data_IF_128059942697
#
_entry.id   IF_128059942697
#
_cell.length_a   1.000
_cell.length_b   1.000
_cell.length_c   1.000
_cell.angle_alpha   90.00
_cell.angle_beta   90.00
_cell.angle_gamma   90.00
#
_symmetry.space_group_name_H-M   'P 1'
#
loop_
_entity.id
_entity.type
_entity.pdbx_description
1 polymer ?
#
# COMPACT_ATOMS: atom_id res chain seq x y z
N UNK A 1 -17.44 22.43 -40.28
CA UNK A 1 -17.28 22.86 -38.66
C UNK A 1 -16.99 20.91 -38.57
N UNK A 2 -15.85 20.68 -38.50
CA UNK A 2 -15.49 18.99 -37.50
C UNK A 2 -16.32 19.10 -36.47
N UNK A 3 -17.05 18.78 -35.27
CA UNK A 3 -16.89 18.45 -34.44
C UNK A 3 -15.83 17.42 -33.92
N UNK A 4 -15.10 17.66 -32.99
CA UNK A 4 -14.25 16.90 -32.46
C UNK A 4 -14.41 15.93 -31.48
N UNK A 5 -15.32 14.46 -31.52
CA UNK A 5 -15.67 14.14 -30.28
C UNK A 5 -14.39 13.54 -29.53
N UNK A 6 -13.58 14.30 -28.95
CA UNK A 6 -13.16 13.35 -27.52
C UNK A 6 -13.98 12.48 -26.98
N UNK A 7 -13.94 10.84 -27.23
CA UNK A 7 -14.19 9.97 -26.35
C UNK A 7 -13.27 10.13 -25.29
N UNK A 8 -13.51 10.13 -24.18
CA UNK A 8 -12.95 9.89 -23.00
C UNK A 8 -13.02 8.60 -22.74
N UNK A 9 -12.24 7.55 -22.94
CA UNK A 9 -12.18 6.36 -22.33
C UNK A 9 -12.05 6.77 -21.28
N UNK A 10 -13.81 6.47 -20.46
CA UNK A 10 -14.08 6.00 -18.81
C UNK A 10 -13.30 4.73 -19.06
N UNK A 11 -12.46 4.12 -19.41
CA UNK A 11 -11.74 3.21 -18.90
C UNK A 11 -11.26 3.59 -17.21
N UNK A 12 -12.53 2.59 -15.94
CA UNK A 12 -12.62 2.48 -15.02
C UNK A 12 -10.31 2.01 -14.55
N UNK A 13 -9.65 2.78 -13.92
CA UNK A 13 -8.74 2.44 -13.55
C UNK A 13 -8.46 2.03 -11.68
N UNK A 14 -7.53 1.24 -11.54
CA UNK A 14 -7.64 0.88 -9.69
C UNK A 14 -6.15 1.88 -10.04
N UNK A 15 -6.02 2.54 -8.80
CA UNK A 15 -4.81 3.63 -8.36
C UNK A 15 -4.13 2.51 -7.66
N UNK A 16 -3.50 2.52 -6.38
CA UNK A 16 -2.57 1.92 -5.74
C UNK A 16 -1.13 3.26 -5.68
N UNK A 17 -1.30 3.83 -4.36
CA UNK A 17 -0.38 5.26 -4.16
C UNK A 17 0.56 4.68 -2.95
N UNK A 18 1.58 5.00 -2.74
CA UNK A 18 2.36 5.55 -1.73
C UNK A 18 2.27 6.67 -0.87
N UNK A 19 2.32 6.70 0.61
CA UNK A 19 2.55 8.11 1.13
C UNK A 19 3.47 7.88 2.49
N UNK A 20 4.39 8.20 2.70
CA UNK A 20 5.38 8.41 3.70
C UNK A 20 4.57 9.45 4.93
N UNK A 21 4.34 8.77 5.92
CA UNK A 21 3.65 9.12 7.26
C UNK A 21 4.46 10.15 8.48
N UNK A 22 6.04 9.51 7.74
CA UNK A 22 7.36 10.12 8.55
C UNK A 22 7.55 8.55 9.47
N UNK A 23 9.18 9.36 10.04
CA UNK A 23 9.81 8.09 10.89
C UNK A 23 9.90 6.45 10.22
N UNK A 24 10.02 7.06 8.65
CA UNK A 24 10.61 5.49 7.86
C UNK A 24 8.84 4.61 7.85
N UNK A 25 7.52 5.49 8.56
CA UNK A 25 6.48 4.49 8.32
C UNK A 25 5.78 4.89 6.56
N UNK A 26 5.63 3.97 5.82
CA UNK A 26 4.71 4.17 4.58
C UNK A 26 3.60 3.46 4.39
N UNK A 27 2.16 4.14 3.93
CA UNK A 27 1.45 3.74 4.02
C UNK A 27 0.77 3.50 2.17
N UNK A 28 0.32 2.56 2.02
CA UNK A 28 0.22 1.90 0.84
C UNK A 28 -1.44 1.93 0.76
N UNK A 29 -1.94 2.49 -0.13
CA UNK A 29 -3.32 2.72 -0.62
C UNK A 29 -3.84 2.63 -1.70
N UNK A 30 -5.53 2.18 -2.25
CA UNK A 30 -6.11 2.36 -3.08
C UNK A 30 -6.75 3.00 -3.78
N UNK A 31 -7.23 3.50 -5.05
CA UNK A 31 -8.40 3.72 -5.06
C UNK A 31 -8.93 3.37 -6.26
N UNK A 32 -10.20 2.73 -6.49
CA UNK A 32 -11.16 1.87 -7.32
C UNK A 32 -12.37 2.27 -7.54
N UNK A 33 -12.90 3.84 -7.53
CA UNK A 33 -13.53 4.51 -7.52
C UNK A 33 -13.93 4.62 -9.07
N UNK A 34 -13.04 5.09 -9.94
CA UNK A 34 -13.18 4.54 -11.31
C UNK A 34 -13.86 3.33 -12.13
N UNK A 35 -13.75 2.34 -11.32
CA UNK A 35 -14.60 0.62 -11.81
C UNK A 35 -15.66 0.49 -11.50
N UNK A 36 -16.49 -0.37 -12.41
CA UNK A 36 -17.77 -0.42 -12.39
C UNK A 36 -17.81 -2.29 -11.02
N UNK A 37 -16.89 -2.48 -11.12
CA UNK A 37 -16.95 -3.54 -9.96
C UNK A 37 -15.82 -3.38 -8.86
N UNK A 38 -15.96 -4.14 -7.86
CA UNK A 38 -15.33 -3.95 -6.70
C UNK A 38 -14.01 -4.57 -6.87
N UNK A 39 -12.64 -4.34 -6.41
CA UNK A 39 -11.75 -5.06 -6.28
C UNK A 39 -12.07 -6.08 -5.23
N UNK A 40 -11.95 -7.34 -5.52
CA UNK A 40 -11.51 -8.65 -5.07
C UNK A 40 -10.44 -8.97 -4.37
N UNK A 41 -9.18 -9.18 -5.59
CA UNK A 41 -7.88 -8.87 -5.02
C UNK A 41 -6.88 -8.32 -5.31
N UNK A 42 -5.61 -8.09 -4.99
CA UNK A 42 -4.72 -7.34 -5.08
C UNK A 42 -3.23 -8.45 -4.68
N UNK A 43 -2.33 -8.83 -5.58
CA UNK A 43 -1.14 -9.35 -5.70
C UNK A 43 0.13 -8.14 -6.35
N UNK A 44 0.21 -7.42 -5.13
CA UNK A 44 1.33 -6.35 -5.60
C UNK A 44 2.97 -6.65 -4.95
N UNK A 45 4.05 -5.80 -6.30
CA UNK A 45 5.00 -6.38 -5.93
C UNK A 45 5.65 -4.72 -5.37
N UNK A 46 6.71 -4.92 -3.80
CA UNK A 46 6.79 -3.03 -3.68
C UNK A 46 8.10 -3.27 -3.73
N UNK A 47 9.58 -2.68 -3.87
CA UNK A 47 10.79 -2.70 -3.84
C UNK A 47 10.73 -1.45 -3.43
N UNK A 48 11.95 -1.57 -2.42
CA UNK A 48 12.75 0.01 -1.92
C UNK A 48 14.10 0.56 -2.67
N UNK A 49 14.69 1.67 -2.59
CA UNK A 49 15.96 1.82 -3.63
C UNK A 49 17.22 1.31 -2.57
N UNK A 50 16.91 1.77 -1.41
CA UNK A 50 17.59 1.50 -0.16
C UNK A 50 17.27 1.17 1.18
N UNK A 51 18.15 0.50 1.94
CA UNK A 51 17.56 -0.21 3.20
C UNK A 51 17.20 -1.59 3.07
N UNK A 52 16.02 -1.96 3.87
CA UNK A 52 15.53 -3.13 3.77
C UNK A 52 13.63 -2.75 4.72
N UNK A 53 13.09 -3.70 4.19
CA UNK A 53 11.15 -3.66 4.99
C UNK A 53 11.70 -4.49 6.59
N UNK A 54 11.52 -3.77 7.05
CA UNK A 54 11.44 -3.93 8.55
C UNK A 54 10.03 -4.40 9.08
N UNK A 55 8.98 -4.22 8.75
CA UNK A 55 7.29 -4.40 9.45
C UNK A 55 6.49 -3.89 8.66
N UNK A 56 5.49 -4.82 8.81
CA UNK A 56 4.32 -4.69 7.70
C UNK A 56 2.41 -4.24 8.97
N UNK A 57 1.61 -3.49 8.95
CA UNK A 57 0.97 -3.20 10.19
C UNK A 57 0.14 -2.41 9.34
N UNK A 58 -1.28 -2.29 10.14
CA UNK A 58 -2.70 -1.51 9.74
C UNK A 58 -3.23 -1.99 8.71
N UNK A 59 -3.03 -3.18 8.39
CA UNK A 59 -3.92 -4.47 7.79
C UNK A 59 -5.63 -4.76 8.30
N UNK A 60 -6.35 -4.95 7.45
CA UNK A 60 -7.92 -5.60 7.91
C UNK A 60 -7.34 -7.29 8.05
N UNK A 61 -7.34 -8.07 9.03
CA UNK A 61 -7.67 -9.03 9.31
C UNK A 61 -9.18 -9.86 8.97
N UNK A 62 -9.03 -10.94 8.21
CA UNK A 62 -10.34 -11.68 8.39
C UNK A 62 -11.50 -11.43 7.50
N UNK A 63 -12.84 -11.61 7.90
CA UNK A 63 -14.16 -11.62 6.78
C UNK A 63 -14.44 -9.87 7.13
N UNK A 64 -14.95 -9.24 6.46
CA UNK A 64 -15.30 -7.79 6.41
C UNK A 64 -15.39 -6.98 5.37
N UNK A 65 -15.33 -5.69 5.68
CA UNK A 65 -14.79 -4.49 4.41
C UNK A 65 -14.05 -4.26 4.76
N UNK A 66 -13.36 -5.28 4.34
CA UNK A 66 -11.63 -5.13 4.30
C UNK A 66 -10.87 -6.34 3.03
N UNK A 67 -9.76 -6.01 3.30
CA UNK A 67 -8.97 -7.32 2.10
C UNK A 67 -8.19 -7.60 3.60
N UNK A 68 -8.98 -8.71 4.50
CA UNK A 68 -8.25 -9.85 5.41
C UNK A 68 -8.37 -11.26 4.85
N UNK A 69 -7.75 -11.54 3.90
CA UNK A 69 -7.84 -12.84 3.46
C UNK A 69 -6.33 -12.67 2.92
N UNK A 70 -5.79 -13.65 2.62
CA UNK A 70 -4.08 -13.22 2.41
C UNK A 70 -3.75 -14.80 1.74
N UNK A 71 -3.62 -14.99 0.15
CA UNK A 71 -4.09 -16.10 -0.33
C UNK A 71 -2.90 -17.13 -0.51
N UNK A 72 -1.41 -16.08 -0.41
CA UNK A 72 0.08 -16.54 -0.34
C UNK A 72 0.39 -17.27 1.00
N UNK A 73 -0.30 -17.24 2.00
CA UNK A 73 0.08 -17.45 3.26
C UNK A 73 -1.22 -18.00 4.02
N UNK A 74 -2.60 -18.37 3.55
CA UNK A 74 -3.90 -18.92 3.84
C UNK A 74 -3.30 -20.13 4.36
N UNK A 75 -3.75 -20.82 5.04
CA UNK A 75 -4.02 -22.01 5.32
C UNK A 75 -5.19 -22.85 5.66
N UNK A 76 -5.50 -23.39 4.36
CA UNK A 76 -6.81 -24.50 4.29
C UNK A 76 -6.61 -25.71 4.68
N UNK A 77 -6.96 -25.95 6.04
CA UNK A 77 -7.16 -27.72 6.31
C UNK A 77 -8.08 -28.94 5.36
N UNK A 78 -7.81 -29.79 5.28
CA UNK A 78 -8.57 -30.46 4.12
C UNK A 78 -9.74 -30.97 4.59
N UNK A 79 -10.65 -30.22 6.02
CA UNK A 79 -11.69 -29.66 6.16
C UNK A 79 -12.39 -28.91 5.45
N UNK A 80 -11.60 -28.17 5.01
CA UNK A 80 -12.30 -26.93 4.27
C UNK A 80 -12.35 -25.25 4.74
N UNK A 81 -12.32 -25.50 6.16
CA UNK A 81 -12.57 -24.49 6.87
C UNK A 81 -11.44 -23.57 7.09
N UNK A 82 -11.05 -21.99 6.86
CA UNK A 82 -9.86 -21.35 6.96
C UNK A 82 -8.77 -21.67 8.38
N UNK A 83 -8.21 -22.25 8.72
CA UNK A 83 -7.29 -22.66 10.01
C UNK A 83 -6.47 -21.43 10.32
N UNK A 84 -5.89 -20.66 9.11
CA UNK A 84 -4.84 -19.96 9.69
C UNK A 84 -5.41 -18.53 8.41
N UNK A 85 -4.97 -17.20 8.87
CA UNK A 85 -5.16 -16.44 7.66
C UNK A 85 -4.11 -16.55 7.25
N UNK A 86 -2.75 -15.79 7.83
CA UNK A 86 -1.55 -15.86 7.61
C UNK A 86 -1.26 -14.80 8.03
N UNK A 87 -0.38 -13.60 6.96
CA UNK A 87 -0.06 -12.69 6.75
C UNK A 87 0.31 -11.87 5.40
N UNK A 88 -0.44 -10.67 5.05
CA UNK A 88 -0.17 -10.23 3.57
C UNK A 88 1.34 -9.91 3.15
N UNK A 89 2.11 -10.88 3.62
CA UNK A 89 3.63 -10.70 3.16
C UNK A 89 3.59 -12.44 2.62
N UNK A 90 3.60 -12.28 1.14
CA UNK A 90 3.93 -13.74 0.44
C UNK A 90 5.34 -14.39 0.93
N UNK A 91 5.49 -15.48 1.61
CA UNK A 91 6.91 -16.36 1.65
C UNK A 91 7.74 -16.06 0.33
N UNK A 92 9.12 -15.99 0.53
CA UNK A 92 9.76 -15.90 -0.55
C UNK A 92 10.09 -17.49 -1.22
N UNK A 93 9.58 -18.73 -0.49
CA UNK A 93 9.40 -20.23 -1.06
C UNK A 93 7.92 -20.04 -2.25
N UNK A 94 7.07 -19.27 -2.15
CA UNK A 94 6.27 -19.25 -2.62
C UNK A 94 6.46 -18.39 -4.26
N UNK A 95 6.26 -19.43 -5.24
CA UNK A 95 6.81 -18.74 -6.67
C UNK A 95 5.84 -17.49 -7.26
N UNK A 96 7.17 -16.63 -7.76
CA UNK A 96 6.97 -14.89 -7.95
C UNK A 96 6.37 -14.54 -6.67
N UNK A 97 7.28 -14.63 -5.35
CA UNK A 97 7.40 -13.73 -4.51
C UNK A 97 8.82 -13.00 -4.85
N UNK A 98 8.96 -11.96 -4.02
CA UNK A 98 9.80 -11.08 -3.37
C UNK A 98 10.53 -11.79 -1.98
N UNK A 99 11.82 -11.12 -1.51
CA UNK A 99 12.30 -11.16 -0.74
C UNK A 99 11.72 -11.21 0.82
N UNK A 100 10.70 -10.47 0.69
CA UNK A 100 10.22 -10.00 2.30
C UNK A 100 10.35 -9.19 3.22
N UNK A 101 10.29 -9.34 4.24
CA UNK A 101 10.94 -8.57 5.45
C UNK A 101 12.25 -9.06 5.97
N UNK A 102 12.95 -7.93 5.93
CA UNK A 102 14.44 -8.07 6.21
C UNK A 102 15.04 -7.80 4.38
N UNK A 103 14.62 -7.50 3.64
CA UNK A 103 14.98 -7.47 1.88
C UNK A 103 14.74 -6.27 1.56
N UNK A 104 14.84 -6.10 0.58
CA UNK A 104 14.36 -4.53 -0.29
C UNK A 104 13.12 -5.08 -1.06
N UNK A 105 12.64 -5.95 -1.20
CA UNK A 105 11.13 -6.24 -2.03
C UNK A 105 10.25 -7.35 -0.95
N UNK A 106 9.22 -6.82 -1.51
CA UNK A 106 7.89 -7.63 -0.92
C UNK A 106 7.01 -8.04 -1.61
N UNK A 107 6.42 -9.24 -1.71
CA UNK A 107 5.08 -9.14 -2.32
C UNK A 107 4.00 -9.70 -1.41
N UNK A 108 3.24 -8.69 -1.78
CA UNK A 108 1.87 -8.45 -0.83
C UNK A 108 0.88 -8.92 -1.21
N UNK A 109 -0.17 -9.77 -0.82
CA UNK A 109 -1.38 -10.01 -1.37
C UNK A 109 -2.82 -9.86 -0.08
N UNK A 110 -3.56 -9.34 -0.70
CA UNK A 110 -4.86 -8.86 0.06
C UNK A 110 -5.98 -9.23 -0.85
N UNK A 111 -7.23 -10.36 0.12
CA UNK A 111 -8.08 -11.14 -0.80
C UNK A 111 -9.77 -10.36 0.22
N UNK A 112 -10.48 -9.96 -0.20
CA UNK A 112 -11.88 -9.60 0.13
C UNK A 112 -12.46 -11.17 0.24
N UNK A 113 -13.25 -11.02 1.72
CA UNK A 113 -14.31 -12.07 1.39
C UNK A 113 -15.33 -11.33 2.81
N UNK A 114 -16.33 -11.41 1.93
CA UNK A 114 -17.84 -10.34 3.27
C UNK A 114 -18.84 -11.61 2.19
N UNK A 115 -19.95 -11.95 3.31
CA UNK A 115 -20.89 -13.06 2.79
C UNK A 115 -22.04 -11.77 2.20
N UNK A 116 -23.14 -12.06 1.50
CA UNK A 116 -24.82 -11.85 1.08
C UNK A 116 -24.97 -11.21 2.24
N UNK A 117 -24.85 -9.63 2.44
CA UNK A 117 -25.52 -8.56 3.43
C UNK A 117 -24.23 -8.26 4.59
N UNK A 118 -23.23 -8.76 3.90
CA UNK A 118 -21.81 -7.77 5.03
C UNK A 118 -21.29 -6.96 4.13
N UNK A 119 -20.74 -5.79 4.66
CA UNK A 119 -20.01 -4.77 4.09
C UNK A 119 -19.11 -4.97 3.26
N UNK A 120 -19.01 -4.78 2.09
CA UNK A 120 -17.91 -5.13 1.22
C UNK A 120 -16.61 -4.03 1.40
N UNK A 121 -15.48 -4.29 0.37
CA UNK A 121 -14.62 -3.47 0.98
C UNK A 121 -15.17 -1.48 0.39
N UNK A 122 -15.02 -1.19 1.01
CA UNK A 122 -15.20 0.77 0.54
C UNK A 122 -14.27 0.39 -1.03
N UNK A 123 -14.82 1.26 -1.95
CA UNK A 123 -14.26 2.08 -3.42
C UNK A 123 -12.41 2.55 -2.92
N UNK A 124 -12.18 2.88 -1.82
CA UNK A 124 -11.00 3.50 -1.90
C UNK A 124 -10.48 3.24 -0.10
N UNK A 125 -9.59 3.04 0.19
CA UNK A 125 -8.96 3.01 1.19
C UNK A 125 -7.20 3.01 1.81
N UNK A 126 -6.64 2.47 2.87
CA UNK A 126 -5.61 1.96 3.21
C UNK A 126 -5.85 0.37 2.74
N UNK A 127 -4.47 0.25 2.30
CA UNK A 127 -4.60 -1.53 2.47
C UNK A 127 -3.60 -2.04 3.58
N UNK A 128 -2.37 -0.86 3.94
CA UNK A 128 -1.41 -1.41 4.94
C UNK A 128 -0.52 -0.12 5.26
N UNK A 129 0.22 -0.27 6.19
CA UNK A 129 1.74 0.50 6.36
C UNK A 129 2.56 -0.74 6.50
N UNK A 130 3.55 -0.30 6.01
CA UNK A 130 4.75 -0.61 6.49
C UNK A 130 6.41 0.20 6.75
N UNK A 131 7.16 -0.14 7.60
CA UNK A 131 8.62 0.30 7.66
C UNK A 131 9.75 -0.11 7.05
N UNK A 132 10.62 1.00 6.95
CA UNK A 132 11.76 0.97 6.11
C UNK A 132 12.67 1.15 6.93
N UNK A 133 13.84 0.82 6.86
CA UNK A 133 15.36 1.36 7.92
C UNK A 133 15.87 2.21 7.39
N UNK A 134 16.05 2.80 6.42
CA UNK A 134 16.70 3.89 5.77
C UNK A 134 15.85 4.84 4.73
N UNK A 135 16.02 6.25 3.99
CA UNK A 135 15.51 7.25 3.69
C UNK A 135 15.34 6.31 2.09
N UNK A 136 14.76 6.18 1.16
CA UNK A 136 14.50 5.37 0.00
C UNK A 136 13.63 6.18 -1.10
N UNK A 137 13.96 5.64 -2.24
CA UNK A 137 12.57 5.66 -2.82
C UNK A 137 11.56 4.14 -2.87
N UNK A 138 10.27 4.31 -2.57
CA UNK A 138 9.60 3.26 -2.75
C UNK A 138 8.87 3.08 -3.97
N UNK A 139 8.72 2.01 -4.67
CA UNK A 139 8.43 1.78 -6.42
C UNK A 139 7.44 0.45 -5.67
N UNK A 140 6.68 1.19 -6.07
CA UNK A 140 5.00 0.00 -5.81
C UNK A 140 5.11 -0.42 -7.38
N UNK A 141 5.94 -1.44 -7.61
CA UNK A 141 5.98 -2.13 -8.82
C UNK A 141 4.83 -2.30 -9.47
N UNK A 142 4.51 -3.09 -10.73
CA UNK A 142 3.63 -2.86 -11.74
C UNK A 142 2.98 -4.87 -10.50
N UNK A 143 1.47 -4.89 -11.13
CA UNK A 143 0.95 -5.84 -10.56
C UNK A 143 1.72 -7.35 -10.83
N UNK A 144 1.65 -7.87 -9.61
CA UNK A 144 2.38 -9.57 -9.50
C UNK A 144 1.34 -10.29 -10.39
N UNK A 145 1.35 -10.28 -11.63
CA UNK A 145 1.00 -11.03 -12.71
C UNK A 145 0.60 -12.56 -12.59
N UNK A 146 2.03 -13.01 -12.34
CA UNK A 146 1.94 -14.43 -12.26
C UNK A 146 1.25 -14.58 -10.83
N UNK A 147 1.04 -13.98 -9.91
CA UNK A 147 0.16 -14.28 -8.60
C UNK A 147 -1.43 -13.66 -9.04
N UNK A 148 -1.66 -12.94 -10.35
CA UNK A 148 -3.30 -12.68 -10.58
C UNK A 148 -3.50 -11.47 -10.85
N UNK A 149 -2.11 -10.61 -10.02
CA UNK A 149 -2.34 -9.03 -9.58
C UNK A 149 -3.43 -8.68 -9.21
N UNK A 150 -3.86 -7.74 -9.96
CA UNK A 150 -5.53 -6.72 -8.75
C UNK A 150 -6.52 -7.69 -10.12
N UNK A 151 -7.83 -7.95 -9.18
CA UNK A 151 -8.88 -8.27 -9.89
C UNK A 151 -9.94 -7.83 -9.38
N UNK A 152 -10.78 -7.80 -10.48
CA UNK A 152 -12.34 -7.32 -9.99
C UNK A 152 -13.44 -8.53 -9.68
N UNK A 153 -14.16 -8.26 -8.99
CA UNK A 153 -15.29 -9.14 -8.56
C UNK A 153 -15.99 -10.14 -10.00
N UNK A 154 -16.18 -9.32 -10.75
CA UNK A 154 -16.52 -10.22 -12.35
C UNK A 154 -15.62 -10.72 -12.51
N UNK A 155 -14.38 -11.42 -12.18
CA UNK A 155 -12.94 -11.90 -12.72
C UNK A 155 -12.31 -11.01 -14.13
N UNK A 156 -12.41 -9.88 -13.96
CA UNK A 156 -11.90 -9.12 -15.30
C UNK A 156 -10.58 -8.35 -14.06
N UNK A 157 -9.28 -8.25 -15.10
CA UNK A 157 -8.54 -7.15 -14.44
C UNK A 157 -8.34 -6.20 -14.77
N UNK A 158 -8.68 -5.10 -14.19
CA UNK A 158 -8.36 -3.61 -14.22
C UNK A 158 -7.48 -3.19 -15.39
N UNK A 159 -6.95 -1.43 -15.40
CA UNK A 159 -5.87 -0.94 -15.61
C UNK A 159 -5.43 -0.56 -14.43
N UNK A 160 -4.51 -1.15 -13.76
CA UNK A 160 -3.39 -0.21 -13.04
C UNK A 160 -2.84 0.76 -13.00
N UNK A 161 -2.64 1.51 -12.05
CA UNK A 161 -1.91 2.91 -12.07
C UNK A 161 -1.23 2.69 -10.66
N UNK A 162 -0.08 2.41 -10.63
CA UNK A 162 1.10 3.20 -9.62
C UNK A 162 1.57 4.00 -9.39
N UNK A 163 1.72 4.71 -8.58
CA UNK A 163 2.20 5.95 -8.13
C UNK A 163 3.33 5.30 -6.64
N UNK A 164 4.81 5.56 -6.88
CA UNK A 164 5.62 5.35 -5.45
C UNK A 164 5.60 6.29 -4.76
N UNK A 165 6.35 6.76 -3.90
CA UNK A 165 6.82 7.71 -2.77
C UNK A 165 8.43 7.88 -2.96
N UNK A 166 8.60 9.04 -1.92
CA UNK A 166 10.32 8.96 -1.58
C UNK A 166 9.61 9.16 0.17
N UNK A 167 10.52 8.17 0.79
CA UNK A 167 10.89 8.36 2.22
C UNK A 167 11.73 9.25 2.83
N UNK A 168 11.45 10.48 2.91
CA UNK A 168 12.55 11.59 3.43
C UNK A 168 12.64 10.91 5.02
N UNK A 169 14.28 12.09 5.62
CA UNK A 169 14.03 12.32 6.79
C UNK A 169 12.80 13.17 7.10
N UNK A 170 12.13 13.23 8.58
CA UNK A 170 11.09 14.19 8.88
C UNK A 170 12.48 15.59 9.22
N UNK A 171 12.44 16.84 9.17
CA UNK A 171 12.72 18.08 8.78
C UNK A 171 12.79 18.32 10.43
N UNK A 172 14.43 17.85 11.04
CA UNK A 172 14.70 18.68 12.10
C UNK A 172 14.07 20.21 12.12
N UNK A 173 12.82 20.01 12.98
CA UNK A 173 12.44 21.20 13.40
C UNK A 173 13.29 21.86 13.80
N UNK A 174 14.24 22.61 13.03
CA UNK A 174 15.50 24.05 13.80
C UNK A 174 14.83 25.04 14.07
N UNK A 175 14.21 24.48 16.00
CA UNK A 175 14.17 25.23 16.83
C UNK A 175 14.92 26.93 16.68
N UNK A 176 14.44 27.65 15.90
CA UNK A 176 15.27 28.88 16.06
C UNK A 176 14.64 29.48 17.20
N UNK A 177 15.68 29.49 18.59
CA UNK A 177 15.98 29.86 19.50
C UNK A 177 16.76 31.14 18.95
N UNK A 178 16.49 31.93 18.73
CA UNK A 178 16.84 33.47 17.92
C UNK A 178 17.19 33.81 18.98
N UNK A 179 18.70 33.97 18.76
CA UNK A 179 19.28 34.83 19.69
C UNK A 179 19.51 36.47 19.43
N UNK A 180 18.58 36.53 20.96
CA UNK A 180 18.12 37.98 20.79
C UNK A 180 17.57 38.07 22.86
N UNK A 181 18.82 39.03 23.21
CA UNK A 181 19.00 40.11 23.00
C UNK A 181 20.46 40.48 23.85
N UNK A 182 21.91 41.11 23.58
CA UNK A 182 22.85 41.27 23.58
C UNK A 182 22.41 42.91 24.74
N UNK A 183 23.14 42.63 26.07
CA UNK A 183 23.43 43.76 26.65
C UNK A 183 23.35 45.07 26.06
N UNK A 184 21.90 45.85 27.41
CA UNK A 184 21.76 47.13 27.25
C UNK A 184 22.94 47.47 28.20
N UNK A 185 23.75 48.16 28.37
CA UNK A 185 24.66 48.79 29.37
C UNK A 185 24.39 49.95 29.67
N UNK A 186 24.11 49.90 31.24
CA UNK A 186 23.73 50.89 32.21
C UNK A 186 25.21 52.03 31.51
N UNK A 187 24.72 53.72 31.54
CA UNK A 187 25.22 54.93 31.91
C UNK A 187 25.32 55.39 32.69
N UNK A 188 25.53 55.34 33.91
CA UNK A 188 25.44 56.42 34.78
C UNK A 188 26.41 57.50 34.48
N UNK A 189 26.02 58.74 34.49
CA UNK A 189 26.42 59.87 35.01
C UNK A 189 24.77 60.95 35.31
#
# INVERSE_FOLDING_TARGET
MSFFLTASLSSGAVIISCQDLGNHIVQLSYDASGESFLVRAFALNITISDGVILSIGDYFEGPGPGYGIFPGDIMIPPVGDIGDLGTPIVGPENPGALGGIGTDGMTLEFGSLYAPGAEPPPVMGVLTTFTVSEDCTVFVAEENLYRGGVVLEDGTHPTVLTYGCEVVPEPATIFLIGVGTVLLRRKKV
#
